data_IF_926914041334
#
_entry.id   IF_926914041334
#
_cell.length_a   1.000
_cell.length_b   1.000
_cell.length_c   1.000
_cell.angle_alpha   90.00
_cell.angle_beta   90.00
_cell.angle_gamma   90.00
#
_symmetry.space_group_name_H-M   'P 1'
#
loop_
_entity.id
_entity.type
_entity.pdbx_description
1 polymer ?
#
# COMPACT_ATOMS: atom_id res chain seq x y z
N UNK A 1 -2.60 26.50 -15.26
CA UNK A 1 -2.88 25.72 -14.11
C UNK A 1 -4.24 24.59 -15.14
N UNK A 2 -4.09 23.43 -15.10
CA UNK A 2 -5.40 23.21 -15.11
C UNK A 2 -6.14 22.74 -14.23
N UNK A 3 -7.56 22.92 -15.06
CA UNK A 3 -8.95 22.57 -13.76
C UNK A 3 -8.70 21.73 -12.76
N UNK A 4 -8.35 20.36 -13.22
CA UNK A 4 -7.74 19.04 -12.39
C UNK A 4 -6.82 19.52 -11.12
N UNK A 5 -5.64 20.25 -11.51
CA UNK A 5 -4.85 20.72 -10.40
C UNK A 5 -5.11 22.06 -9.81
N UNK A 6 -6.21 22.87 -10.31
CA UNK A 6 -7.00 24.08 -9.61
C UNK A 6 -7.98 23.23 -8.62
N UNK A 7 -8.61 22.07 -8.49
CA UNK A 7 -9.49 21.61 -7.83
C UNK A 7 -8.79 20.63 -6.73
N UNK A 8 -7.94 20.05 -7.07
CA UNK A 8 -6.91 19.30 -6.61
C UNK A 8 -6.05 20.55 -5.00
N UNK A 9 -5.30 21.45 -5.65
CA UNK A 9 -5.61 22.70 -4.62
C UNK A 9 -6.38 23.14 -3.65
N UNK A 10 -7.73 23.50 -3.89
CA UNK A 10 -8.93 24.00 -3.45
C UNK A 10 -9.07 22.88 -2.58
N UNK A 11 -9.40 21.43 -3.01
CA UNK A 11 -9.38 20.33 -1.55
C UNK A 11 -8.66 20.11 -0.74
N UNK A 12 -7.19 20.76 -0.90
CA UNK A 12 -5.86 20.47 -0.57
C UNK A 12 -5.79 21.67 0.44
N UNK A 13 -6.29 22.64 0.31
CA UNK A 13 -5.93 23.87 0.89
C UNK A 13 -4.63 24.74 0.73
N UNK A 14 -3.83 23.56 -0.32
CA UNK A 14 -2.57 24.46 -0.33
C UNK A 14 -1.82 24.06 -1.56
N UNK A 15 -1.00 24.80 -2.23
CA UNK A 15 -0.33 23.98 -3.20
C UNK A 15 0.77 22.91 -3.32
N UNK A 16 0.93 22.78 -1.64
CA UNK A 16 1.90 21.12 -1.65
C UNK A 16 1.24 20.01 -2.06
N UNK A 17 0.95 19.38 -2.74
CA UNK A 17 -0.01 18.43 -3.23
C UNK A 17 0.56 17.07 -2.34
N UNK A 18 -0.55 16.33 -2.31
CA UNK A 18 -0.09 14.49 -2.48
C UNK A 18 -0.72 14.14 -3.19
N UNK A 19 0.33 12.93 -3.82
CA UNK A 19 0.03 12.50 -5.09
C UNK A 19 0.36 10.83 -5.06
N UNK A 20 -0.29 10.18 -5.85
CA UNK A 20 -0.17 8.68 -5.75
C UNK A 20 0.54 8.53 -7.70
N UNK A 21 0.85 8.15 -8.49
CA UNK A 21 1.33 7.35 -9.72
C UNK A 21 0.84 6.42 -9.48
N UNK A 22 0.67 5.55 -10.50
CA UNK A 22 0.74 4.42 -11.37
C UNK A 22 1.23 4.27 -12.78
N UNK A 23 1.61 3.32 -13.03
CA UNK A 23 2.23 3.15 -14.46
C UNK A 23 1.51 2.21 -15.11
N UNK A 24 1.27 2.45 -16.34
CA UNK A 24 0.83 1.40 -17.41
C UNK A 24 1.73 1.01 -18.27
N UNK A 25 2.16 -0.51 -19.25
CA UNK A 25 2.62 -1.28 -19.91
C UNK A 25 1.93 -1.34 -20.79
N UNK A 26 2.47 -1.34 -22.20
CA UNK A 26 1.92 -2.17 -23.69
C UNK A 26 2.11 -3.25 -23.78
N UNK A 27 2.72 -4.02 -22.71
CA UNK A 27 2.51 -5.67 -22.92
C UNK A 27 2.69 -5.83 -21.24
N UNK A 28 2.35 -7.22 -21.09
CA UNK A 28 2.31 -8.17 -19.45
C UNK A 28 4.27 -7.85 -19.53
N UNK A 29 4.99 -7.66 -18.10
CA UNK A 29 6.44 -7.93 -17.86
C UNK A 29 6.54 -6.69 -18.16
N UNK A 30 7.89 -6.10 -16.97
CA UNK A 30 8.84 -5.29 -17.02
C UNK A 30 9.74 -5.21 -18.56
N UNK A 31 9.60 -5.58 -19.52
CA UNK A 31 10.09 -5.69 -21.36
C UNK A 31 9.57 -4.64 -21.78
N UNK A 32 8.50 -4.25 -21.73
CA UNK A 32 7.66 -2.82 -22.43
C UNK A 32 8.43 -1.98 -22.26
N UNK A 33 8.69 -1.50 -24.17
CA UNK A 33 9.43 -0.66 -25.02
C UNK A 33 8.40 0.96 -24.67
N UNK A 34 7.14 0.73 -24.29
CA UNK A 34 6.28 1.11 -24.46
C UNK A 34 5.35 1.66 -23.01
N UNK A 35 5.09 2.59 -22.63
CA UNK A 35 4.21 2.88 -20.76
C UNK A 35 3.90 4.22 -21.45
N UNK A 36 2.49 4.62 -20.19
CA UNK A 36 2.80 6.18 -19.62
C UNK A 36 2.48 5.73 -17.87
N UNK A 37 2.60 6.93 -17.60
CA UNK A 37 2.13 6.79 -16.08
C UNK A 37 1.35 7.95 -15.76
N UNK A 38 0.28 7.80 -14.92
CA UNK A 38 -0.46 8.83 -14.37
C UNK A 38 -0.12 9.60 -13.38
N UNK A 39 -0.35 10.54 -12.74
CA UNK A 39 -0.19 11.02 -11.12
C UNK A 39 -1.59 11.42 -10.66
N UNK A 40 -1.97 11.18 -9.71
CA UNK A 40 -3.63 11.57 -9.32
C UNK A 40 -3.11 12.08 -8.01
N UNK A 41 -3.98 13.27 -7.93
CA UNK A 41 -4.38 13.59 -6.35
C UNK A 41 -4.81 13.04 -5.65
N UNK A 42 -4.84 13.04 -4.36
CA UNK A 42 -4.97 11.92 -2.99
C UNK A 42 -5.76 13.06 -2.28
N UNK A 43 -6.92 13.14 -3.35
CA UNK A 43 -8.23 13.74 -2.09
C UNK A 43 -9.33 13.14 -2.16
N UNK A 44 -10.48 13.36 -1.47
CA UNK A 44 -11.46 12.83 -1.78
C UNK A 44 -12.38 12.42 -3.06
N UNK A 45 -11.79 13.27 -3.72
CA UNK A 45 -12.40 12.65 -5.52
C UNK A 45 -10.72 12.91 -6.02
N UNK A 46 -10.33 11.97 -6.47
CA UNK A 46 -9.16 11.41 -6.93
C UNK A 46 -9.43 12.41 -8.60
N UNK A 47 -8.03 13.13 -8.82
CA UNK A 47 -8.17 13.34 -10.33
C UNK A 47 -7.14 13.24 -10.65
N UNK A 48 -6.80 13.04 -12.12
CA UNK A 48 -5.58 13.30 -13.04
C UNK A 48 -4.82 14.66 -13.07
N UNK A 49 -3.60 14.57 -12.18
CA UNK A 49 -3.35 16.11 -13.07
C UNK A 49 -2.30 16.27 -13.76
N UNK A 50 -1.41 14.88 -14.06
CA UNK A 50 -0.06 15.03 -15.12
C UNK A 50 0.00 13.44 -15.43
N UNK A 51 -0.17 13.48 -16.75
CA UNK A 51 0.46 12.10 -17.47
C UNK A 51 1.68 12.32 -18.44
N UNK A 52 2.66 11.14 -18.08
CA UNK A 52 3.26 11.13 -19.10
C UNK A 52 3.68 10.20 -20.17
N UNK A 53 3.98 10.36 -21.08
CA UNK A 53 3.96 9.20 -21.69
C UNK A 53 5.25 8.51 -22.29
N UNK A 54 6.02 7.17 -21.84
CA UNK A 54 7.52 6.89 -22.03
C UNK A 54 7.58 6.02 -23.09
N UNK A 55 8.14 6.47 -23.99
CA UNK A 55 8.69 5.49 -25.58
C UNK A 55 10.18 5.22 -25.52
N UNK A 56 10.59 4.17 -25.45
CA UNK A 56 11.76 3.69 -25.78
C UNK A 56 12.70 3.44 -26.96
N UNK A 57 12.17 2.70 -27.94
CA UNK A 57 12.33 2.69 -29.15
C UNK A 57 11.28 1.81 -29.99
N UNK A 58 11.57 2.04 -31.55
CA UNK A 58 11.01 1.47 -31.97
C UNK A 58 11.60 0.03 -32.02
N UNK A 59 10.44 -0.98 -32.30
CA UNK A 59 11.14 -2.48 -32.57
C UNK A 59 11.94 -2.96 -33.71
N UNK A 60 13.27 -3.80 -33.66
CA UNK A 60 13.71 -4.15 -34.47
C UNK A 60 13.68 -5.54 -35.15
N UNK A 61 12.02 -5.37 -35.36
CA UNK A 61 11.14 -6.74 -35.69
C UNK A 61 11.36 -7.21 -37.07
N UNK A 62 11.63 -6.40 -38.18
CA UNK A 62 12.06 -6.84 -39.44
C UNK A 62 13.58 -5.69 -39.88
N UNK A 63 14.23 -6.19 -40.01
CA UNK A 63 15.62 -5.28 -40.57
C UNK A 63 15.41 -4.42 -41.49
N UNK A 64 14.57 -4.88 -42.55
CA UNK A 64 14.64 -3.99 -44.19
C UNK A 64 13.51 -2.97 -43.62
N UNK A 65 12.39 -3.05 -42.75
CA UNK A 65 11.60 -2.21 -42.60
C UNK A 65 11.86 -1.25 -41.54
N UNK A 66 12.66 -1.63 -40.53
CA UNK A 66 13.42 -0.87 -39.69
C UNK A 66 14.41 0.43 -40.02
N UNK A 67 15.52 -0.33 -41.38
CA UNK A 67 16.29 0.53 -41.87
C UNK A 67 15.32 1.77 -42.80
N UNK A 68 14.05 1.03 -43.20
CA UNK A 68 13.44 2.90 -44.28
C UNK A 68 12.67 3.22 -43.18
N UNK A 69 12.16 3.04 -41.71
CA UNK A 69 11.45 3.98 -40.93
C UNK A 69 12.82 4.91 -40.13
N UNK A 70 13.42 4.11 -39.43
CA UNK A 70 14.85 4.76 -39.21
C UNK A 70 15.84 5.82 -40.07
N UNK A 71 15.22 5.99 -41.52
CA UNK A 71 16.03 6.77 -42.56
C UNK A 71 15.19 8.41 -42.33
N UNK A 72 13.70 7.85 -42.04
CA UNK A 72 13.12 9.45 -42.08
C UNK A 72 12.18 9.69 -40.15
N UNK A 73 12.91 8.56 -39.68
CA UNK A 73 12.18 8.93 -38.22
C UNK A 73 12.83 10.10 -37.16
N UNK A 74 11.92 10.92 -36.72
CA UNK A 74 11.86 11.56 -35.52
C UNK A 74 11.71 10.72 -34.54
N UNK A 75 12.86 10.78 -33.61
CA UNK A 75 13.17 9.95 -32.29
C UNK A 75 12.33 10.55 -31.09
N UNK A 76 11.34 10.22 -30.58
CA UNK A 76 10.62 10.46 -29.78
C UNK A 76 11.06 9.78 -28.08
N UNK A 77 12.01 9.12 -28.40
CA UNK A 77 12.75 8.72 -27.26
C UNK A 77 12.80 9.40 -25.97
N UNK A 78 12.15 9.74 -24.75
CA UNK A 78 12.53 10.70 -23.77
C UNK A 78 12.56 9.69 -22.18
N UNK A 79 13.29 8.53 -22.39
CA UNK A 79 13.73 7.92 -21.23
C UNK A 79 14.38 7.02 -21.71
N UNK A 80 15.06 5.97 -20.67
CA UNK A 80 16.73 5.14 -20.59
C UNK A 80 16.03 4.30 -19.66
N UNK A 81 15.55 2.70 -20.20
CA UNK A 81 15.40 1.96 -19.17
C UNK A 81 15.96 1.03 -18.63
N UNK A 82 17.31 1.48 -18.81
CA UNK A 82 18.76 1.16 -18.50
C UNK A 82 19.15 1.75 -17.33
N UNK A 83 18.90 3.13 -16.86
CA UNK A 83 19.11 3.79 -15.67
C UNK A 83 17.89 3.79 -14.80
N UNK A 84 16.69 4.10 -15.21
CA UNK A 84 15.72 3.64 -14.15
C UNK A 84 14.48 2.90 -14.25
N UNK A 85 13.46 2.43 -13.49
CA UNK A 85 12.64 1.93 -14.02
C UNK A 85 11.89 2.78 -14.63
N UNK A 86 10.41 2.39 -16.25
CA UNK A 86 9.64 3.64 -16.86
C UNK A 86 8.82 4.24 -15.90
N UNK A 87 8.10 3.86 -14.85
CA UNK A 87 7.25 4.44 -14.01
C UNK A 87 7.88 5.59 -13.34
N UNK A 88 9.02 5.19 -12.69
CA UNK A 88 10.04 6.01 -12.05
C UNK A 88 10.30 7.09 -12.56
N UNK A 89 10.52 7.02 -13.84
CA UNK A 89 11.19 7.93 -14.93
C UNK A 89 9.45 9.27 -15.52
N UNK A 90 9.09 8.55 -15.81
CA UNK A 90 7.28 9.16 -16.21
C UNK A 90 7.58 10.12 -14.87
N UNK A 91 7.19 9.66 -13.48
CA UNK A 91 6.64 10.50 -12.45
C UNK A 91 7.68 11.23 -12.47
N UNK A 92 9.26 11.00 -12.28
CA UNK A 92 9.47 12.03 -12.22
C UNK A 92 10.05 13.46 -13.11
N UNK A 93 9.78 13.02 -14.21
CA UNK A 93 9.63 13.91 -15.65
C UNK A 93 7.97 14.79 -15.25
N UNK A 94 7.36 14.03 -14.90
CA UNK A 94 5.84 15.25 -14.00
C UNK A 94 5.96 15.90 -12.89
N UNK A 95 7.42 15.71 -11.58
CA UNK A 95 7.38 15.90 -10.89
C UNK A 95 8.63 17.10 -11.14
N UNK A 96 9.50 17.22 -12.01
CA UNK A 96 10.18 18.51 -12.54
C UNK A 96 9.49 19.61 -13.38
N UNK A 97 8.60 19.20 -13.89
CA UNK A 97 7.14 20.02 -14.94
C UNK A 97 6.60 20.94 -13.87
N UNK A 98 6.40 20.27 -12.56
CA UNK A 98 4.86 20.16 -11.68
C UNK A 98 4.89 22.17 -11.18
N UNK A 99 6.16 22.54 -10.77
CA UNK A 99 6.42 24.05 -10.82
C UNK A 99 6.00 24.81 -11.91
N UNK A 100 6.94 24.55 -12.75
CA UNK A 100 6.84 25.43 -13.64
C UNK A 100 5.36 25.78 -15.10
N UNK A 101 4.65 24.30 -14.38
CA UNK A 101 3.53 23.72 -15.70
C UNK A 101 2.17 24.36 -14.93
N UNK A 102 2.27 23.93 -13.75
CA UNK A 102 1.12 23.89 -12.42
C UNK A 102 1.13 24.64 -11.44
N UNK A 103 2.60 25.12 -11.05
CA UNK A 103 2.52 25.92 -9.83
C UNK A 103 2.14 25.73 -8.74
N UNK A 104 2.75 24.07 -8.80
CA UNK A 104 1.98 23.13 -7.43
C UNK A 104 3.54 22.37 -7.12
N UNK A 105 3.74 22.16 -5.90
CA UNK A 105 4.54 21.15 -5.20
C UNK A 105 4.36 20.03 -5.12
N UNK A 106 5.11 18.67 -5.86
CA UNK A 106 4.40 17.18 -4.82
C UNK A 106 5.49 16.92 -3.96
N UNK A 107 4.52 17.44 -2.76
CA UNK A 107 5.84 16.89 -1.62
C UNK A 107 5.40 15.49 -0.87
N UNK A 108 4.28 14.84 -1.15
CA UNK A 108 4.12 13.71 -0.65
C UNK A 108 3.28 12.37 -1.61
N UNK A 109 3.95 11.25 -1.50
CA UNK A 109 3.90 10.38 -2.78
C UNK A 109 3.51 9.13 -1.78
N UNK A 110 2.27 8.41 -2.31
CA UNK A 110 1.54 7.16 -2.45
C UNK A 110 2.08 6.02 -3.42
N UNK A 111 2.46 5.22 -2.86
CA UNK A 111 3.07 4.79 -4.09
C UNK A 111 2.79 3.18 -3.01
N UNK A 112 2.90 2.17 -3.89
CA UNK A 112 2.13 0.35 -3.75
C UNK A 112 4.08 -0.32 -2.71
N UNK A 113 4.91 0.65 -2.38
CA UNK A 113 5.74 0.54 -1.73
C UNK A 113 7.14 -0.27 -2.31
N UNK A 114 7.28 0.00 -3.91
CA UNK A 114 8.41 -0.02 -4.53
C UNK A 114 9.48 0.68 -4.09
N UNK A 115 9.95 0.74 -2.95
CA UNK A 115 11.11 1.65 -2.57
C UNK A 115 11.90 2.38 -4.00
N UNK A 116 11.98 1.76 -4.96
CA UNK A 116 12.86 2.14 -5.88
C UNK A 116 12.68 3.85 -6.73
N UNK A 117 11.27 3.96 -6.83
CA UNK A 117 10.49 4.92 -7.70
C UNK A 117 11.16 6.02 -6.62
N UNK A 118 10.47 5.69 -5.02
CA UNK A 118 10.68 6.95 -4.13
C UNK A 118 11.99 7.40 -4.01
N UNK A 119 12.54 6.53 -4.10
CA UNK A 119 14.27 6.83 -3.78
C UNK A 119 14.94 7.72 -5.26
N UNK A 120 14.23 7.75 -6.41
CA UNK A 120 14.59 8.04 -7.69
C UNK A 120 13.78 9.42 -7.60
N UNK A 121 12.76 9.49 -6.95
CA UNK A 121 12.42 10.64 -6.81
C UNK A 121 13.11 11.54 -5.21
N UNK A 122 13.44 11.44 -4.58
CA UNK A 122 14.59 11.64 -3.66
C UNK A 122 15.58 12.64 -4.16
N UNK A 123 16.09 11.45 -4.87
CA UNK A 123 17.49 11.76 -5.22
C UNK A 123 17.15 13.24 -6.36
N UNK A 124 16.07 13.10 -7.37
CA UNK A 124 16.08 13.38 -8.76
C UNK A 124 15.06 14.51 -8.95
N UNK A 125 13.92 14.72 -7.89
CA UNK A 125 12.83 15.13 -7.78
C UNK A 125 12.77 16.64 -7.08
N UNK A 126 13.69 16.57 -5.80
CA UNK A 126 14.14 17.35 -4.68
C UNK A 126 13.83 18.54 -4.93
N UNK A 127 12.93 18.96 -4.49
CA UNK A 127 12.28 20.98 -4.42
C UNK A 127 13.70 21.31 -3.46
N UNK A 128 13.80 22.19 -3.98
CA UNK A 128 15.56 22.81 -3.10
C UNK A 128 14.87 22.44 -1.24
N UNK A 129 14.27 23.53 -0.92
CA UNK A 129 13.38 23.49 0.45
C UNK A 129 12.30 22.28 0.37
N UNK A 130 11.86 21.27 -0.39
CA UNK A 130 10.65 20.71 0.25
C UNK A 130 11.21 19.32 -0.28
N UNK A 131 11.57 18.53 0.40
CA UNK A 131 12.12 16.91 0.16
C UNK A 131 10.75 15.96 0.18
N UNK A 132 10.43 15.32 -0.76
CA UNK A 132 9.27 14.19 -0.75
C UNK A 132 9.15 13.24 0.14
N UNK A 133 7.90 13.09 0.76
CA UNK A 133 7.84 12.18 2.22
C UNK A 133 7.29 11.13 1.22
N UNK A 134 7.29 9.83 1.46
CA UNK A 134 6.75 8.57 1.17
C UNK A 134 6.07 8.30 2.22
N UNK A 135 4.28 8.46 1.60
CA UNK A 135 3.19 7.84 2.20
C UNK A 135 3.20 6.56 1.86
N UNK A 136 3.09 5.62 2.66
CA UNK A 136 2.67 4.14 2.22
C UNK A 136 1.00 3.98 2.63
N UNK A 137 0.89 3.24 1.21
CA UNK A 137 -1.16 3.15 1.19
C UNK A 137 -1.49 1.95 2.02
N UNK A 138 -2.77 1.71 2.03
CA UNK A 138 -3.23 0.87 3.44
C UNK A 138 -2.58 -0.53 3.27
N UNK A 139 -2.99 -0.87 1.69
CA UNK A 139 -2.61 -2.54 1.17
C UNK A 139 -1.71 -2.78 1.52
N UNK A 140 -0.39 -1.81 0.99
CA UNK A 140 1.21 -2.40 1.72
C UNK A 140 1.42 -2.12 3.50
N UNK A 141 0.74 -1.04 4.10
CA UNK A 141 0.97 -1.23 5.45
C UNK A 141 0.23 -2.56 6.02
N UNK A 142 -1.06 -3.05 5.66
CA UNK A 142 -1.79 -4.38 6.24
C UNK A 142 -0.68 -5.43 6.03
N UNK A 143 -0.01 -5.37 4.65
CA UNK A 143 0.77 -6.49 4.07
C UNK A 143 2.18 -6.44 4.75
N UNK A 144 2.47 -5.43 5.57
CA UNK A 144 3.54 -5.75 6.60
C UNK A 144 3.23 -6.47 7.95
N UNK A 145 2.20 -6.06 8.61
CA UNK A 145 1.19 -7.10 9.24
C UNK A 145 1.53 -8.70 9.38
N UNK A 146 0.98 -9.33 8.13
CA UNK A 146 1.05 -10.37 7.18
C UNK A 146 2.27 -10.74 7.44
N UNK A 147 3.27 -10.00 6.67
CA UNK A 147 4.88 -10.31 6.92
C UNK A 147 5.68 -10.81 8.15
N UNK A 148 5.07 -9.51 9.22
CA UNK A 148 6.01 -9.87 10.52
C UNK A 148 5.11 -11.79 11.13
N UNK A 149 3.91 -11.56 10.88
CA UNK A 149 3.41 -12.75 10.99
C UNK A 149 3.69 -14.00 10.06
N UNK A 150 3.99 -14.25 9.22
CA UNK A 150 4.54 -14.65 8.35
C UNK A 150 5.69 -15.27 8.50
N UNK A 151 7.00 -14.38 8.75
CA UNK A 151 8.10 -14.46 9.63
C UNK A 151 8.03 -15.00 10.84
N UNK A 152 7.67 -15.11 12.40
CA UNK A 152 7.40 -15.52 13.50
C UNK A 152 6.74 -16.92 13.08
N UNK A 153 5.35 -16.92 12.11
CA UNK A 153 5.46 -18.40 11.93
C UNK A 153 6.69 -18.86 11.68
N UNK A 154 7.27 -18.60 10.55
CA UNK A 154 8.46 -19.34 10.14
C UNK A 154 9.61 -19.89 11.17
N UNK A 155 10.04 -18.56 11.67
CA UNK A 155 10.70 -18.97 12.90
C UNK A 155 10.47 -19.76 13.84
N UNK A 156 9.19 -19.82 14.32
CA UNK A 156 8.80 -20.80 14.95
C UNK A 156 7.95 -21.83 14.78
N UNK A 157 8.25 -22.39 12.87
CA UNK A 157 7.42 -23.73 12.49
C UNK A 157 7.67 -24.94 12.69
N UNK A 158 9.36 -24.60 13.41
CA UNK A 158 9.81 -26.09 13.41
C UNK A 158 9.80 -26.86 15.32
N UNK A 159 9.18 -25.32 15.87
CA UNK A 159 9.57 -25.24 17.04
C UNK A 159 8.16 -25.98 17.96
N UNK A 160 8.43 -26.91 18.87
CA UNK A 160 7.12 -26.61 20.05
C UNK A 160 7.30 -26.08 21.01
N UNK A 161 6.34 -25.30 21.37
CA UNK A 161 5.72 -24.14 21.94
C UNK A 161 5.41 -25.10 23.47
N UNK A 162 4.90 -24.31 24.50
CA UNK A 162 4.81 -24.88 26.16
C UNK A 162 4.01 -25.75 25.81
N UNK A 163 2.61 -25.59 25.13
CA UNK A 163 1.68 -27.00 25.06
C UNK A 163 2.06 -28.41 23.73
N UNK A 164 3.77 -28.32 23.36
CA UNK A 164 4.03 -29.51 22.74
C UNK A 164 3.72 -29.43 21.66
N UNK A 165 2.82 -28.34 20.78
CA UNK A 165 2.27 -28.34 19.28
C UNK A 165 2.96 -27.01 18.52
N UNK A 166 3.57 -27.34 17.11
CA UNK A 166 4.21 -25.92 15.96
C UNK A 166 2.99 -25.02 16.60
N UNK A 167 3.62 -23.90 15.79
CA UNK A 167 2.83 -22.24 16.14
C UNK A 167 1.88 -22.31 14.76
N UNK A 168 2.31 -23.18 13.87
CA UNK A 168 0.73 -23.47 12.75
C UNK A 168 -0.02 -24.79 12.79
N UNK A 169 -0.70 -24.95 11.94
CA UNK A 169 -1.88 -25.59 11.92
C UNK A 169 -3.55 -25.72 12.48
N UNK A 170 -4.14 -26.31 12.10
CA UNK A 170 -5.28 -26.55 12.39
C UNK A 170 -5.80 -25.47 13.86
N UNK A 171 -6.97 -24.48 13.85
CA UNK A 171 -6.52 -23.47 15.27
C UNK A 171 -6.02 -22.71 15.74
N UNK A 172 -4.30 -22.28 14.63
CA UNK A 172 -3.42 -21.78 15.14
C UNK A 172 -3.31 -20.70 13.96
N UNK A 173 -2.03 -19.91 14.35
CA UNK A 173 -1.44 -19.22 12.93
C UNK A 173 -1.21 -19.85 11.94
N UNK A 174 -2.39 -20.53 11.27
CA UNK A 174 -2.24 -20.97 9.70
C UNK A 174 -1.94 -19.50 8.82
N UNK A 175 -2.26 -20.03 7.63
CA UNK A 175 -2.46 -19.11 6.67
C UNK A 175 -3.10 -18.40 6.26
N UNK A 176 -4.51 -19.07 6.54
CA UNK A 176 -5.29 -18.47 6.71
C UNK A 176 -5.96 -17.63 7.57
N UNK A 177 -5.34 -17.93 8.74
CA UNK A 177 -5.47 -17.07 10.00
C UNK A 177 -4.77 -15.45 9.82
N UNK A 178 -3.49 -15.92 9.62
CA UNK A 178 -2.59 -14.60 8.76
C UNK A 178 -3.71 -13.26 8.32
N UNK A 179 -4.31 -14.54 7.20
CA UNK A 179 -5.00 -13.39 5.95
C UNK A 179 -6.23 -12.99 6.65
N UNK A 180 -6.84 -13.57 7.83
CA UNK A 180 -7.88 -13.22 8.03
C UNK A 180 -7.72 -11.84 8.88
N UNK A 181 -6.66 -11.99 9.47
CA UNK A 181 -6.06 -11.27 10.59
C UNK A 181 -5.84 -9.85 9.52
N UNK A 182 -4.68 -9.73 8.65
CA UNK A 182 -4.51 -9.03 7.73
C UNK A 182 -6.29 -8.07 7.22
N UNK A 183 -6.91 -8.92 6.83
CA UNK A 183 -7.83 -8.17 5.88
C UNK A 183 -8.78 -7.56 7.36
N UNK A 184 -8.83 -8.18 8.37
CA UNK A 184 -9.44 -7.13 10.21
C UNK A 184 -8.79 -6.30 9.98
N UNK A 185 -7.39 -5.70 9.82
CA UNK A 185 -6.50 -4.58 10.30
C UNK A 185 -6.75 -3.65 9.06
N UNK A 186 -7.11 -4.19 7.51
CA UNK A 186 -6.90 -3.42 7.06
C UNK A 186 -8.58 -2.85 7.16
N UNK A 187 -9.66 -3.83 7.00
CA UNK A 187 -10.65 -3.06 7.44
C UNK A 187 -10.86 -2.13 8.34
N UNK A 188 -9.93 -2.23 9.48
CA UNK A 188 -10.40 -1.30 10.75
C UNK A 188 -9.65 -0.21 10.62
N UNK A 189 -8.39 -0.02 9.40
CA UNK A 189 -8.15 1.06 9.26
C UNK A 189 -9.16 1.92 8.41
N UNK A 190 -9.47 1.11 7.30
CA UNK A 190 -10.63 1.91 6.19
C UNK A 190 -11.84 2.74 7.40
N UNK A 191 -12.49 2.18 8.13
CA UNK A 191 -13.63 2.55 9.14
C UNK A 191 -13.09 3.57 9.99
N UNK A 192 -11.88 3.16 10.92
CA UNK A 192 -11.46 4.47 11.60
C UNK A 192 -10.18 5.55 10.88
N UNK A 193 -9.90 5.89 9.61
CA UNK A 193 -9.28 6.70 9.16
C UNK A 193 -9.44 8.09 9.56
N UNK A 194 -10.13 8.55 10.02
CA UNK A 194 -10.56 10.06 10.84
C UNK A 194 -10.29 9.99 12.29
N UNK A 195 -10.64 8.97 12.74
CA UNK A 195 -9.97 8.76 14.43
C UNK A 195 -8.94 7.81 14.77
N UNK A 196 -7.99 8.54 15.24
CA UNK A 196 -6.62 7.84 15.29
C UNK A 196 -6.85 7.02 17.08
N UNK A 197 -7.88 7.15 17.62
CA UNK A 197 -7.81 6.59 19.16
C UNK A 197 -8.87 5.81 18.78
N UNK A 198 -9.88 5.10 18.14
CA UNK A 198 -10.79 4.39 17.75
C UNK A 198 -10.20 3.84 17.20
N UNK A 199 -8.75 4.33 15.67
CA UNK A 199 -8.28 2.96 15.19
C UNK A 199 -7.38 2.03 16.27
N UNK A 200 -6.55 3.14 16.93
CA UNK A 200 -5.59 2.80 18.44
C UNK A 200 -6.68 1.33 18.80
N UNK A 201 -7.75 2.19 19.44
CA UNK A 201 -8.27 1.11 20.15
C UNK A 201 -8.66 -0.29 19.40
N UNK A 202 -9.40 -0.38 18.40
CA UNK A 202 -10.05 -1.28 17.59
C UNK A 202 -8.77 -1.98 16.80
N UNK A 203 -7.33 -1.82 16.80
CA UNK A 203 -6.58 -2.26 16.21
C UNK A 203 -6.05 -3.22 17.21
N UNK A 204 -6.04 -2.84 18.73
CA UNK A 204 -5.27 -3.56 19.99
C UNK A 204 -6.94 -4.97 20.23
N UNK A 205 -8.14 -4.59 20.03
CA UNK A 205 -9.22 -5.09 19.81
C UNK A 205 -9.43 -6.88 19.26
N UNK A 206 -8.02 -6.51 18.22
CA UNK A 206 -8.17 -7.65 16.84
C UNK A 206 -7.13 -8.93 17.96
N UNK A 207 -6.39 -8.33 18.43
CA UNK A 207 -5.06 -9.24 19.34
C UNK A 207 -5.94 -9.59 20.43
N UNK A 208 -6.08 -8.65 21.58
CA UNK A 208 -7.43 -9.05 22.73
C UNK A 208 -8.32 -9.96 22.51
N UNK A 209 -9.18 -9.97 21.22
CA UNK A 209 -9.75 -11.04 21.16
C UNK A 209 -9.84 -12.41 20.93
N UNK A 210 -8.56 -12.24 19.96
CA UNK A 210 -7.99 -13.56 19.89
C UNK A 210 -7.06 -14.53 21.04
N UNK A 211 -6.88 -13.58 22.19
CA UNK A 211 -6.28 -13.60 23.25
C UNK A 211 -7.40 -14.36 24.24
N UNK A 212 -8.65 -13.86 24.37
CA UNK A 212 -9.87 -13.92 25.24
C UNK A 212 -9.86 -15.12 25.14
N UNK A 213 -10.24 -15.76 26.50
CA UNK A 213 -10.79 -16.96 26.55
C UNK A 213 -12.04 -17.35 27.67
N UNK A 214 -12.43 -18.49 27.87
CA UNK A 214 -13.69 -18.38 28.82
C UNK A 214 -13.49 -17.89 30.31
N UNK A 215 -12.16 -18.35 30.52
CA UNK A 215 -11.98 -18.21 31.71
C UNK A 215 -11.19 -16.81 32.07
N UNK A 216 -10.89 -16.58 31.06
CA UNK A 216 -10.40 -14.99 31.07
C UNK A 216 -10.73 -14.38 29.59
N UNK A 217 -12.04 -13.84 29.64
CA UNK A 217 -12.64 -12.65 29.13
C UNK A 217 -11.83 -11.48 28.67
N UNK A 218 -11.16 -11.06 27.35
CA UNK A 218 -10.88 -9.63 27.62
C UNK A 218 -11.02 -8.70 26.16
N UNK A 219 -12.06 -8.29 26.58
CA UNK A 219 -12.91 -7.89 25.61
C UNK A 219 -13.18 -5.88 25.93
N UNK A 220 -12.48 -5.90 26.67
CA UNK A 220 -12.10 -4.19 27.31
C UNK A 220 -11.79 -3.35 25.46
N UNK A 221 -11.54 -3.48 24.86
CA UNK A 221 -11.25 -2.65 23.83
C UNK A 221 -12.51 -2.81 22.50
N UNK A 222 -12.88 -3.70 22.58
CA UNK A 222 -14.63 -4.42 21.72
C UNK A 222 -15.35 -3.37 22.05
N UNK A 223 -16.10 -4.00 21.20
CA UNK A 223 -17.67 -2.88 21.04
C UNK A 223 -18.82 -4.03 21.11
N UNK A 224 -20.13 -3.57 21.20
CA UNK A 224 -21.38 -4.39 20.60
C UNK A 224 -21.74 -4.32 19.63
N UNK A 225 -21.08 -3.43 18.51
CA UNK A 225 -21.67 -3.64 17.07
C UNK A 225 -21.08 -5.12 16.65
N UNK A 226 -19.93 -5.49 16.86
CA UNK A 226 -19.40 -6.67 16.52
C UNK A 226 -18.89 -7.78 17.49
N UNK A 227 -18.58 -7.52 18.52
CA UNK A 227 -17.98 -8.70 19.42
C UNK A 227 -19.73 -9.40 20.04
N UNK A 228 -19.32 -10.71 19.67
CA UNK A 228 -20.10 -11.47 20.04
C UNK A 228 -19.58 -11.71 21.65
N UNK A 229 -19.13 -11.90 22.07
CA UNK A 229 -18.85 -12.14 24.08
C UNK A 229 -19.81 -10.61 24.23
N UNK A 230 -19.55 -9.53 23.87
CA UNK A 230 -20.15 -8.27 24.82
C UNK A 230 -21.86 -8.04 24.49
N UNK A 231 -22.01 -8.49 23.13
CA UNK A 231 -23.33 -8.91 23.23
C UNK A 231 -24.25 -10.18 23.83
N UNK A 232 -23.57 -11.23 24.34
CA UNK A 232 -24.03 -11.82 24.76
C UNK A 232 -24.10 -11.39 26.34
N UNK A 233 -23.58 -11.40 27.33
CA UNK A 233 -23.56 -10.43 28.41
C UNK A 233 -24.64 -9.85 28.28
N UNK A 234 -24.71 -8.62 27.39
CA UNK A 234 -25.42 -7.69 27.00
C UNK A 234 -27.15 -8.64 27.11
N UNK A 235 -26.94 -9.46 26.35
CA UNK A 235 -28.45 -10.52 25.95
C UNK A 235 -28.48 -11.58 27.52
N UNK A 236 -28.25 -11.83 28.07
CA UNK A 236 -27.79 -12.59 29.53
C UNK A 236 -27.31 -14.08 28.45
N UNK A 237 -26.76 -14.14 27.47
CA UNK A 237 -26.33 -15.37 26.95
C UNK A 237 -25.21 -15.82 27.30
N UNK A 238 -24.67 -17.62 26.82
CA UNK A 238 -23.51 -18.00 27.19
C UNK A 238 -22.84 -17.73 25.98
N UNK A 239 -21.54 -17.08 26.15
CA UNK A 239 -20.57 -17.47 25.16
C UNK A 239 -19.56 -18.38 25.16
N UNK A 240 -19.31 -18.82 23.81
CA UNK A 240 -17.47 -19.88 23.97
C UNK A 240 -16.96 -19.30 23.25
N UNK A 241 -15.12 -19.14 23.79
CA UNK A 241 -14.15 -18.44 22.97
C UNK A 241 -13.54 -19.64 22.35
N UNK A 242 -13.75 -20.77 22.33
CA UNK A 242 -13.17 -21.73 22.06
C UNK A 242 -13.03 -21.85 20.19
N UNK A 243 -13.87 -21.26 19.32
CA UNK A 243 -13.87 -21.24 18.28
C UNK A 243 -13.43 -20.34 17.48
N UNK A 244 -12.53 -18.83 18.38
CA UNK A 244 -12.53 -17.62 17.80
C UNK A 244 -11.12 -17.65 18.02
N UNK A 245 -10.64 -17.60 19.54
CA UNK A 245 -9.38 -17.79 20.71
C UNK A 245 -8.50 -18.54 19.71
N UNK A 246 -6.88 -18.00 20.00
CA UNK A 246 -5.81 -18.80 19.26
C UNK A 246 -4.77 -19.35 20.33
N UNK A 247 -4.28 -19.98 20.99
CA UNK A 247 -3.66 -20.87 21.77
C UNK A 247 -2.77 -19.99 22.41
N UNK A 248 -2.86 -19.80 23.78
CA UNK A 248 -2.04 -18.87 24.50
C UNK A 248 -0.57 -18.96 23.91
N UNK A 249 -0.05 -20.11 23.84
CA UNK A 249 1.29 -20.32 23.44
C UNK A 249 1.92 -19.63 22.15
N UNK A 250 0.76 -19.48 21.45
CA UNK A 250 0.74 -19.03 19.74
C UNK A 250 1.07 -17.50 19.80
N UNK A 251 0.37 -16.96 20.92
CA UNK A 251 0.03 -15.82 20.78
C UNK A 251 1.05 -14.86 21.70
N UNK A 252 1.78 -15.85 22.55
CA UNK A 252 2.95 -15.24 23.43
C UNK A 252 4.27 -15.07 22.66
N UNK A 253 3.65 -16.06 21.35
CA UNK A 253 5.13 -15.74 20.00
C UNK A 253 4.81 -14.76 19.16
N UNK A 254 3.91 -13.73 19.26
CA UNK A 254 3.54 -13.13 18.52
C UNK A 254 3.98 -11.81 19.46
#
# INVERSE_FOLDING_TARGET
MTRAVQDAVIAAKTTDLTVSGDGFWQTRGFQSSHGAAALLSCTTTPQVLDIEMCALSIKKSDPAKYNDIIKSHRCGKNFDKTLVPLEAAAVLNMFKRSVSKYGVYYTKYVDDGDSKTHNILLKNASYTDKPVQKIEDLNHFSKRMKRGLDTIRREYGRKKLSDGKTIGGKNRLSDQTIIRLQITFASTIRKCKYDLDLLHTRSWAIFWHKYSTNDDPRHKFCSNEWCGYLKSVRDGTSYDHTTHALPRPVLDAV
#
